data_IF_328118995005
#
_entry.id   IF_328118995005
#
_cell.length_a   1.000
_cell.length_b   1.000
_cell.length_c   1.000
_cell.angle_alpha   90.00
_cell.angle_beta   90.00
_cell.angle_gamma   90.00
#
_symmetry.space_group_name_H-M   'P 1'
#
loop_
_entity.id
_entity.type
_entity.pdbx_description
1 polymer ?
#
# COMPACT_ATOMS: atom_id res chain seq x y z
N UNK A 1 -14.14 -22.81 -48.64
CA UNK A 1 -13.67 -21.90 -46.90
C UNK A 1 -14.34 -23.18 -45.48
N UNK A 2 -12.87 -23.84 -45.21
CA UNK A 2 -13.75 -24.63 -44.06
C UNK A 2 -13.82 -23.78 -43.05
N UNK A 3 -14.65 -24.44 -42.22
CA UNK A 3 -14.77 -23.85 -40.89
C UNK A 3 -13.84 -24.04 -39.87
N UNK A 4 -13.47 -23.37 -39.21
CA UNK A 4 -12.75 -23.42 -37.91
C UNK A 4 -12.96 -23.12 -36.22
N UNK A 5 -12.30 -24.02 -35.23
CA UNK A 5 -13.16 -23.42 -34.21
C UNK A 5 -12.83 -21.97 -33.86
N UNK A 6 -14.20 -21.58 -32.77
CA UNK A 6 -14.10 -20.50 -32.98
C UNK A 6 -13.75 -19.54 -31.21
N UNK A 7 -13.92 -20.75 -30.55
CA UNK A 7 -13.20 -20.19 -29.12
C UNK A 7 -12.57 -21.69 -28.18
N UNK A 8 -12.11 -21.16 -27.29
CA UNK A 8 -11.34 -22.41 -26.58
C UNK A 8 -10.78 -21.75 -25.18
N UNK A 9 -10.79 -22.35 -24.21
CA UNK A 9 -10.06 -21.83 -23.03
C UNK A 9 -9.49 -23.34 -22.68
N UNK A 10 -9.25 -24.44 -23.66
CA UNK A 10 -8.63 -25.31 -23.19
C UNK A 10 -7.05 -25.09 -22.98
N UNK A 11 -6.46 -25.23 -21.98
CA UNK A 11 -5.16 -25.30 -21.48
C UNK A 11 -4.70 -23.83 -20.96
N UNK A 12 -5.75 -22.64 -21.25
CA UNK A 12 -4.89 -21.58 -20.05
C UNK A 12 -5.24 -21.52 -18.92
N UNK A 13 -6.14 -22.62 -18.09
CA UNK A 13 -5.62 -22.88 -16.85
C UNK A 13 -4.45 -23.42 -16.17
N UNK A 14 -4.12 -24.84 -17.16
CA UNK A 14 -2.68 -25.22 -17.03
C UNK A 14 -1.56 -23.93 -17.19
N UNK A 15 -1.54 -23.32 -17.99
CA UNK A 15 -0.49 -21.82 -18.32
C UNK A 15 -0.72 -21.35 -17.40
N UNK A 16 -1.78 -20.65 -16.39
CA UNK A 16 -1.93 -20.01 -15.65
C UNK A 16 -0.94 -20.23 -14.05
N UNK A 17 -1.94 -21.37 -13.86
CA UNK A 17 -1.02 -22.32 -12.44
C UNK A 17 0.39 -22.67 -13.03
N UNK A 18 1.14 -22.52 -13.80
CA UNK A 18 2.43 -22.39 -14.00
C UNK A 18 2.91 -21.25 -13.15
N UNK A 19 2.44 -20.38 -13.56
CA UNK A 19 2.89 -18.79 -12.99
C UNK A 19 2.35 -18.47 -11.93
N UNK A 20 1.25 -18.69 -11.29
CA UNK A 20 0.45 -18.26 -10.42
C UNK A 20 1.28 -17.31 -9.11
N UNK A 21 1.21 -15.90 -9.11
CA UNK A 21 1.68 -15.26 -8.04
C UNK A 21 0.52 -14.59 -7.35
N UNK A 22 0.43 -15.30 -6.09
CA UNK A 22 -0.17 -13.95 -4.80
C UNK A 22 0.20 -12.33 -4.67
N UNK A 23 -0.22 -11.77 -4.25
CA UNK A 23 -0.27 -10.31 -4.14
C UNK A 23 0.72 -10.90 -2.97
N UNK A 24 1.97 -9.91 -2.67
CA UNK A 24 2.49 -9.78 -1.43
C UNK A 24 1.89 -8.64 -0.35
N UNK A 25 1.39 -8.45 0.89
CA UNK A 25 0.70 -8.80 1.38
C UNK A 25 2.02 -7.50 2.14
N UNK A 26 2.53 -6.19 2.40
CA UNK A 26 3.09 -5.30 2.93
C UNK A 26 2.63 -4.81 4.49
N UNK A 27 3.64 -4.90 5.51
CA UNK A 27 3.22 -4.64 6.56
C UNK A 27 2.37 -3.54 6.87
N UNK A 28 2.71 -2.60 6.40
CA UNK A 28 1.68 -0.89 6.14
C UNK A 28 1.49 -0.85 5.17
N UNK A 29 0.35 -0.92 4.65
CA UNK A 29 -0.25 -0.56 3.04
C UNK A 29 -0.63 1.05 3.10
N UNK A 30 -0.51 1.30 2.27
CA UNK A 30 -0.76 2.95 1.43
C UNK A 30 -1.99 3.34 2.02
N UNK A 31 -1.91 4.44 2.28
CA UNK A 31 -3.31 5.02 2.94
C UNK A 31 -4.11 6.00 1.53
N UNK A 32 -3.97 5.49 0.21
CA UNK A 32 -4.62 5.71 -0.88
C UNK A 32 -6.31 5.24 -0.68
N UNK A 33 -7.26 6.53 -0.47
CA UNK A 33 -8.47 6.33 -0.64
C UNK A 33 -8.78 6.80 0.73
N UNK A 34 -8.04 6.92 1.97
CA UNK A 34 -8.75 7.53 3.09
C UNK A 34 -9.35 8.83 3.29
N UNK A 35 -10.22 9.22 3.83
CA UNK A 35 -10.42 10.55 4.13
C UNK A 35 -9.25 11.60 4.07
N UNK A 36 -9.53 12.78 3.18
CA UNK A 36 -8.42 14.01 2.94
C UNK A 36 -8.21 14.47 4.62
N UNK A 37 -9.66 14.56 4.75
CA UNK A 37 -9.93 15.73 6.46
C UNK A 37 -8.93 14.91 7.34
N UNK A 38 -9.31 13.57 7.50
CA UNK A 38 -8.19 13.17 8.54
C UNK A 38 -6.92 12.80 8.41
N UNK A 39 -6.46 12.66 7.15
CA UNK A 39 -4.97 12.42 6.38
C UNK A 39 -4.47 14.11 6.72
N UNK A 40 -4.83 15.28 6.65
CA UNK A 40 -4.79 16.39 6.79
C UNK A 40 -4.44 16.52 8.32
N UNK A 41 -5.08 16.30 9.15
CA UNK A 41 -5.06 16.63 10.42
C UNK A 41 -4.01 15.26 11.02
N UNK A 42 -3.97 14.32 10.67
CA UNK A 42 -2.66 13.17 10.85
C UNK A 42 -1.44 13.94 10.67
N UNK A 43 -1.16 14.04 9.13
CA UNK A 43 0.24 15.16 9.00
C UNK A 43 0.75 15.77 9.77
N UNK A 44 -0.26 16.72 10.37
CA UNK A 44 -0.13 17.87 10.85
C UNK A 44 0.52 17.07 12.87
N UNK A 45 -0.50 16.19 13.34
CA UNK A 45 0.10 15.24 14.40
C UNK A 45 1.32 14.85 14.55
N UNK A 46 1.57 14.07 13.16
CA UNK A 46 2.86 13.48 13.21
C UNK A 46 3.97 14.10 12.87
N UNK A 47 3.81 15.58 12.01
CA UNK A 47 5.06 16.71 12.28
C UNK A 47 4.78 17.49 13.33
N UNK A 48 4.30 17.81 14.30
CA UNK A 48 4.41 18.04 15.15
C UNK A 48 5.03 17.50 16.37
N UNK A 49 4.91 15.68 16.70
CA UNK A 49 5.09 15.06 17.70
C UNK A 49 6.81 14.93 16.82
N UNK A 50 7.21 15.14 15.81
CA UNK A 50 8.47 14.90 14.97
C UNK A 50 9.41 16.43 15.70
N UNK A 51 8.60 17.32 15.56
CA UNK A 51 9.44 18.66 15.77
C UNK A 51 9.55 18.99 17.49
N UNK A 52 8.55 18.20 18.74
CA UNK A 52 9.29 18.11 19.83
C UNK A 52 10.25 17.10 20.18
N UNK A 53 10.27 15.67 19.31
CA UNK A 53 10.97 14.97 19.56
C UNK A 53 12.40 15.28 19.44
N UNK A 54 12.66 16.08 18.19
CA UNK A 54 14.12 16.92 17.89
C UNK A 54 13.93 17.86 19.07
N UNK A 55 13.07 18.57 19.66
CA UNK A 55 13.63 19.74 20.56
C UNK A 55 13.96 18.85 21.81
N UNK A 56 13.40 17.74 22.36
CA UNK A 56 13.93 16.73 23.42
C UNK A 56 15.61 16.55 23.38
N UNK A 57 15.33 15.89 22.23
CA UNK A 57 16.84 15.29 21.71
C UNK A 57 18.17 16.76 21.53
N UNK A 58 17.62 17.78 21.06
CA UNK A 58 18.16 19.05 21.41
C UNK A 58 19.07 19.18 22.74
N UNK A 59 18.06 18.83 23.44
CA UNK A 59 17.97 19.73 25.23
C UNK A 59 17.27 21.17 25.20
N UNK A 60 16.54 20.78 24.10
CA UNK A 60 15.68 22.63 24.46
C UNK A 60 14.36 22.34 25.46
N UNK A 61 13.86 21.49 25.00
CA UNK A 61 12.59 20.82 25.74
C UNK A 61 12.82 19.78 26.92
N UNK A 62 12.64 19.97 28.08
CA UNK A 62 12.64 18.68 28.79
C UNK A 62 11.77 17.44 28.49
N UNK A 63 11.92 16.26 28.89
CA UNK A 63 10.76 15.13 28.65
C UNK A 63 9.86 15.11 30.05
N UNK A 64 8.65 15.27 29.25
CA UNK A 64 7.49 14.88 30.51
C UNK A 64 7.57 13.27 30.81
#
# INVERSE_FOLDING_TARGET
>A
MAKSKNHTNHNQSAKAHRNLKFSQRARYPSKKGVDPKFLRNQRYATQGNIKKALAIRKGAVEAN
#
